data_IF_226843836722
#
_entry.id   IF_226843836722
#
_cell.length_a   1.000
_cell.length_b   1.000
_cell.length_c   1.000
_cell.angle_alpha   90.00
_cell.angle_beta   90.00
_cell.angle_gamma   90.00
#
_symmetry.space_group_name_H-M   'P 1'
#
loop_
_entity.id
_entity.type
_entity.pdbx_description
1 polymer ?
#
# COMPACT_ATOMS: atom_id res chain seq x y z
N UNK A 1 56.64 -8.81 56.70
CA UNK A 1 56.16 -8.66 54.98
C UNK A 1 54.77 -9.46 55.42
N UNK A 2 55.06 -10.95 55.46
CA UNK A 2 53.98 -11.42 55.26
C UNK A 2 52.63 -10.89 55.41
N UNK A 3 52.31 -10.39 56.81
CA UNK A 3 50.89 -9.38 57.34
C UNK A 3 50.55 -7.97 56.23
N UNK A 4 51.55 -7.51 55.67
CA UNK A 4 51.18 -6.54 54.85
C UNK A 4 50.79 -7.26 53.36
N UNK A 5 50.93 -8.22 53.05
CA UNK A 5 50.56 -8.96 51.42
C UNK A 5 49.43 -9.25 51.72
N UNK A 6 48.80 -10.01 52.86
CA UNK A 6 47.64 -10.44 53.41
C UNK A 6 46.50 -9.11 53.33
N UNK A 7 46.91 -8.28 54.29
CA UNK A 7 45.95 -7.17 54.29
C UNK A 7 45.67 -6.06 52.74
N UNK A 8 46.51 -6.29 51.73
CA UNK A 8 46.74 -5.42 50.19
C UNK A 8 45.45 -6.58 50.02
N UNK A 9 45.91 -7.82 49.89
CA UNK A 9 45.26 -8.96 48.81
C UNK A 9 43.71 -9.03 49.30
N UNK A 10 43.36 -8.78 51.14
CA UNK A 10 42.01 -8.68 51.55
C UNK A 10 41.67 -7.55 51.08
N UNK A 11 41.90 -6.12 50.65
CA UNK A 11 41.81 -5.15 50.32
C UNK A 11 40.82 -5.44 49.24
N UNK A 12 41.98 -5.80 47.54
CA UNK A 12 41.81 -6.17 46.52
C UNK A 12 40.50 -6.95 46.35
N UNK A 13 40.38 -8.26 47.08
CA UNK A 13 38.74 -9.05 47.11
C UNK A 13 38.01 -8.27 47.79
N UNK A 14 37.92 -7.30 48.63
CA UNK A 14 36.45 -6.55 49.24
C UNK A 14 36.66 -5.18 48.30
N UNK A 15 36.90 -5.05 47.33
CA UNK A 15 36.76 -3.96 45.99
C UNK A 15 36.55 -4.26 45.08
N UNK A 16 36.79 -5.67 44.56
CA UNK A 16 36.23 -6.77 43.79
C UNK A 16 34.94 -7.15 43.97
N UNK A 17 34.40 -7.63 45.17
CA UNK A 17 32.77 -7.80 45.67
C UNK A 17 32.40 -6.55 45.45
N UNK A 18 33.16 -5.68 45.99
CA UNK A 18 31.86 -4.01 45.80
C UNK A 18 31.39 -3.72 44.10
N UNK A 19 32.71 -3.70 43.38
CA UNK A 19 32.31 -3.30 41.94
C UNK A 19 31.28 -4.13 41.32
N UNK A 20 31.83 -5.73 41.60
CA UNK A 20 30.76 -7.04 40.95
C UNK A 20 29.48 -6.28 41.49
N UNK A 21 28.90 -5.97 42.93
CA UNK A 21 28.18 -5.51 43.53
C UNK A 21 27.45 -4.42 43.20
N UNK A 22 28.26 -3.44 42.70
CA UNK A 22 27.90 -2.19 42.24
C UNK A 22 27.51 -2.56 40.48
N UNK A 23 27.91 -3.49 40.03
CA UNK A 23 27.87 -3.56 38.17
C UNK A 23 26.69 -4.36 38.32
N UNK A 24 26.24 -5.32 39.37
CA UNK A 24 25.03 -6.28 39.08
C UNK A 24 23.65 -5.04 39.45
N UNK A 25 24.18 -4.44 40.53
CA UNK A 25 23.17 -3.35 41.06
C UNK A 25 22.62 -2.35 39.49
N UNK A 26 23.68 -1.76 38.88
CA UNK A 26 23.29 -1.26 37.48
C UNK A 26 23.07 -2.25 36.70
N UNK A 27 23.32 -3.20 36.46
CA UNK A 27 22.57 -4.27 35.60
C UNK A 27 20.59 -4.55 36.01
N UNK A 28 20.28 -4.46 36.93
CA UNK A 28 19.23 -4.93 37.80
C UNK A 28 18.49 -3.46 37.50
N UNK A 29 18.91 -2.21 37.72
CA UNK A 29 18.46 -1.20 37.93
C UNK A 29 18.06 -1.17 35.94
N UNK A 30 18.69 -1.06 35.19
CA UNK A 30 18.96 -0.83 33.79
C UNK A 30 17.80 -1.74 33.45
N UNK A 31 17.82 -3.07 33.55
CA UNK A 31 16.57 -4.28 33.32
C UNK A 31 15.27 -3.68 33.72
N UNK A 32 14.99 -3.38 34.86
CA UNK A 32 13.35 -2.48 35.57
C UNK A 32 13.14 -1.20 34.58
N UNK A 33 14.20 -0.73 34.45
CA UNK A 33 13.94 1.07 33.48
C UNK A 33 13.49 0.46 32.26
N UNK A 34 14.05 -0.68 31.58
CA UNK A 34 13.93 -1.53 30.51
C UNK A 34 12.59 -2.26 29.82
N UNK A 35 11.68 -2.77 31.18
CA UNK A 35 11.12 -3.07 31.22
C UNK A 35 9.64 -2.75 31.24
N UNK A 36 10.01 -1.01 32.40
CA UNK A 36 9.26 -0.49 32.59
C UNK A 36 8.84 0.31 31.39
N UNK A 37 9.92 0.81 30.27
CA UNK A 37 9.42 1.20 29.11
C UNK A 37 9.01 0.57 28.28
N UNK A 38 9.14 -1.26 28.19
CA UNK A 38 8.69 -1.85 27.71
C UNK A 38 7.26 -1.95 27.88
N UNK A 39 6.61 -2.04 28.64
CA UNK A 39 5.39 -1.96 29.24
C UNK A 39 4.85 -0.63 28.95
N UNK A 40 5.59 0.50 29.36
CA UNK A 40 4.69 1.78 28.70
C UNK A 40 4.32 1.79 26.71
N UNK A 41 5.47 1.33 26.58
CA UNK A 41 5.36 1.05 25.01
C UNK A 41 4.32 0.51 24.40
N UNK A 42 3.92 -0.93 25.55
CA UNK A 42 2.80 -1.72 24.54
C UNK A 42 1.69 -0.95 25.19
N UNK A 43 1.51 -0.50 25.91
CA UNK A 43 0.09 -0.12 26.35
C UNK A 43 -0.10 1.55 25.63
N UNK A 44 0.83 1.90 24.93
CA UNK A 44 0.74 2.89 23.84
C UNK A 44 0.39 2.41 22.45
N UNK A 45 0.92 1.47 22.06
CA UNK A 45 0.72 1.00 21.14
C UNK A 45 -0.47 0.18 20.85
N UNK A 46 -0.96 -0.89 21.76
CA UNK A 46 -2.12 -1.12 22.33
C UNK A 46 -3.56 0.01 21.89
N UNK A 47 -3.59 1.15 22.64
CA UNK A 47 -3.89 1.97 22.40
C UNK A 47 -4.41 2.53 20.80
N UNK A 48 -3.23 2.66 20.26
CA UNK A 48 -3.23 3.04 18.89
C UNK A 48 -3.64 1.99 17.89
N UNK A 49 -3.52 0.67 18.53
CA UNK A 49 -3.74 -0.58 17.62
C UNK A 49 -5.23 -0.42 17.01
N UNK A 50 -5.94 -0.37 18.65
CA UNK A 50 -7.29 -0.58 19.24
C UNK A 50 -7.70 0.56 17.81
N UNK A 51 -7.60 2.19 17.90
CA UNK A 51 -7.54 3.31 17.11
C UNK A 51 -7.46 2.66 15.28
N UNK A 52 -6.45 2.03 15.18
CA UNK A 52 -6.46 1.48 13.71
C UNK A 52 -7.57 0.70 13.08
N UNK A 53 -7.91 -0.16 14.05
CA UNK A 53 -9.28 -0.90 14.04
C UNK A 53 -10.45 -0.24 14.10
N UNK A 54 -10.48 0.63 14.79
CA UNK A 54 -11.87 1.50 14.72
C UNK A 54 -12.10 2.41 13.43
N UNK A 55 -10.86 2.82 13.21
CA UNK A 55 -10.50 3.40 11.54
C UNK A 55 -11.17 2.24 9.79
N UNK A 56 -10.53 1.11 10.86
CA UNK A 56 -10.59 0.03 9.69
C UNK A 56 -12.05 -0.25 8.99
N UNK A 57 -12.50 -0.90 10.39
CA UNK A 57 -14.09 -1.35 10.61
C UNK A 57 -14.85 -0.24 9.59
N UNK A 58 -14.92 0.84 10.18
CA UNK A 58 -15.53 1.77 9.70
C UNK A 58 -15.54 2.71 8.36
N UNK A 59 -14.00 3.08 7.63
CA UNK A 59 -14.01 2.60 5.99
C UNK A 59 -14.55 1.51 5.30
N UNK A 60 -14.23 0.17 6.28
CA UNK A 60 -14.85 -0.90 5.34
C UNK A 60 -15.99 -0.41 4.99
N UNK A 61 -17.48 -0.87 6.16
CA UNK A 61 -18.47 -0.05 6.45
C UNK A 61 -19.09 0.57 5.12
N UNK A 62 -18.18 2.22 4.86
CA UNK A 62 -18.19 2.97 3.94
C UNK A 62 -18.32 2.64 2.72
N UNK A 63 -17.26 1.48 1.91
CA UNK A 63 -17.06 1.16 0.94
C UNK A 63 -18.45 0.04 0.79
N UNK A 64 -18.66 -0.66 2.02
CA UNK A 64 -19.56 -1.70 1.37
C UNK A 64 -21.18 -1.30 1.33
N UNK A 65 -21.31 0.62 1.84
CA UNK A 65 -22.48 0.89 1.55
C UNK A 65 -22.99 1.40 0.33
N UNK A 66 -21.26 2.02 -0.22
CA UNK A 66 -20.98 2.07 -1.64
C UNK A 66 -21.14 1.21 -2.49
N UNK A 67 -21.73 0.13 -2.22
CA UNK A 67 -21.48 -1.03 -3.18
C UNK A 67 -23.12 -1.41 -3.65
N UNK A 68 -23.14 -1.53 -5.45
CA UNK A 68 -24.43 -1.75 -5.80
C UNK A 68 -25.12 -2.89 -5.78
N UNK A 69 -26.41 -2.98 -6.37
CA UNK A 69 -27.02 -4.55 -6.60
C UNK A 69 -25.69 -5.39 -7.43
N UNK A 70 -25.44 -4.99 -7.91
CA UNK A 70 -24.27 -5.90 -9.29
C UNK A 70 -23.12 -5.95 -8.66
N UNK A 71 -23.07 -5.20 -7.96
CA UNK A 71 -21.75 -5.87 -7.59
C UNK A 71 -20.42 -4.39 -7.26
N UNK A 72 -21.05 -3.91 -8.31
CA UNK A 72 -20.08 -2.46 -8.81
C UNK A 72 -19.99 -1.74 -7.60
N UNK A 73 -18.76 -0.78 -7.52
CA UNK A 73 -18.70 0.34 -6.22
C UNK A 73 -18.72 1.28 -6.52
N UNK A 74 -19.29 2.12 -5.86
CA UNK A 74 -19.43 3.81 -6.08
C UNK A 74 -18.24 4.40 -5.73
N UNK A 75 -17.78 5.60 -6.18
CA UNK A 75 -16.84 6.63 -5.96
C UNK A 75 -17.48 6.84 -4.59
N UNK A 76 -18.70 8.00 -4.65
CA UNK A 76 -19.29 8.42 -3.64
C UNK A 76 -20.65 8.14 -3.92
N UNK A 77 -21.45 8.07 -2.61
CA UNK A 77 -22.90 7.96 -2.11
C UNK A 77 -23.67 6.56 -2.75
N UNK A 78 -24.15 6.02 -2.23
CA UNK A 78 -24.60 4.62 -2.35
C UNK A 78 -25.44 4.46 -3.98
N UNK A 79 -26.48 5.70 -4.00
CA UNK A 79 -27.29 5.62 -5.32
C UNK A 79 -27.14 6.74 -6.51
N UNK A 80 -26.47 7.59 -6.59
CA UNK A 80 -25.82 8.66 -7.16
C UNK A 80 -24.98 9.31 -8.07
N UNK A 81 -23.54 8.12 -8.25
CA UNK A 81 -22.58 8.40 -8.21
C UNK A 81 -21.87 7.57 -9.34
N UNK A 82 -20.37 8.08 -9.65
CA UNK A 82 -19.53 7.36 -10.91
C UNK A 82 -19.35 6.50 -10.36
N UNK A 83 -19.07 4.99 -11.28
CA UNK A 83 -17.87 4.07 -11.40
C UNK A 83 -17.08 4.25 -11.62
N UNK A 84 -15.83 4.32 -11.34
CA UNK A 84 -14.81 3.94 -11.78
C UNK A 84 -13.60 2.59 -11.59
N UNK A 85 -13.73 1.87 -12.49
CA UNK A 85 -13.55 0.71 -12.19
C UNK A 85 -12.15 0.60 -11.40
N UNK A 86 -11.18 1.49 -11.67
CA UNK A 86 -9.47 2.03 -11.14
C UNK A 86 -10.13 2.45 -9.66
N UNK A 87 -10.45 2.96 -9.30
CA UNK A 87 -10.71 3.42 -7.48
C UNK A 87 -11.56 2.62 -7.11
N UNK A 88 -12.79 1.35 -7.76
CA UNK A 88 -13.16 0.68 -7.28
C UNK A 88 -12.01 -0.24 -7.13
N UNK A 89 -11.79 -0.89 -7.35
CA UNK A 89 -10.09 -2.04 -7.30
C UNK A 89 -9.66 -1.30 -5.97
N UNK A 90 -9.39 -0.11 -5.85
CA UNK A 90 -8.66 0.43 -4.59
C UNK A 90 -9.66 -0.09 -3.49
N UNK A 91 -10.94 0.73 -3.92
CA UNK A 91 -11.84 0.22 -2.60
C UNK A 91 -12.07 -1.32 -2.07
N UNK A 92 -12.09 -1.72 -3.17
CA UNK A 92 -12.18 -3.24 -2.60
C UNK A 92 -10.89 -4.09 -2.23
N UNK A 93 -9.47 -3.61 -2.33
CA UNK A 93 -8.64 -4.15 -1.86
C UNK A 93 -8.44 -3.39 -0.05
N UNK A 94 -9.15 -2.41 -0.36
CA UNK A 94 -9.26 -2.17 1.54
C UNK A 94 -10.23 -2.79 1.79
N UNK A 95 -11.15 -3.48 1.53
CA UNK A 95 -12.22 -4.58 1.80
C UNK A 95 -11.33 -6.02 2.65
N UNK A 96 -9.76 -6.29 1.97
CA UNK A 96 -9.30 -7.13 1.90
C UNK A 96 -8.28 -6.85 3.47
N UNK A 97 -7.99 -5.93 3.56
CA UNK A 97 -7.44 -4.99 4.80
C UNK A 97 -7.47 -5.86 6.09
N UNK A 98 -6.88 -6.59 6.63
CA UNK A 98 -7.18 -7.38 8.11
C UNK A 98 -5.90 -7.04 9.33
N UNK A 99 -6.36 -6.98 10.54
CA UNK A 99 -5.54 -7.06 11.17
C UNK A 99 -5.50 -7.95 12.20
N UNK A 100 -4.81 -8.46 13.40
CA UNK A 100 -4.73 -9.64 14.03
C UNK A 100 -6.12 -9.61 14.81
N UNK A 101 -6.99 -8.53 15.59
CA UNK A 101 -8.26 -8.19 16.08
C UNK A 101 -9.29 -7.60 15.42
N UNK A 102 -8.99 -7.57 13.70
CA UNK A 102 -9.98 -7.50 12.92
C UNK A 102 -9.81 -8.18 11.61
N UNK A 103 -10.08 -9.38 11.44
CA UNK A 103 -9.52 -10.31 10.72
C UNK A 103 -11.00 -10.03 9.12
N UNK A 104 -10.67 -9.90 8.09
CA UNK A 104 -11.64 -10.03 7.11
C UNK A 104 -12.51 -10.85 7.14
N UNK A 105 -13.91 -10.66 6.69
CA UNK A 105 -15.28 -10.70 7.58
C UNK A 105 -15.71 -11.75 6.12
N UNK A 106 -16.90 -12.73 6.24
CA UNK A 106 -17.66 -12.97 5.21
C UNK A 106 -18.09 -12.07 4.53
N UNK A 107 -18.64 -11.12 4.67
CA UNK A 107 -19.30 -9.98 4.00
C UNK A 107 -18.45 -9.56 3.30
N UNK A 108 -17.29 -8.62 3.44
CA UNK A 108 -16.32 -8.28 3.01
C UNK A 108 -15.66 -8.86 1.82
N UNK A 109 -15.35 -9.92 2.43
CA UNK A 109 -14.76 -11.12 0.95
C UNK A 109 -16.06 -11.15 0.23
N UNK A 110 -17.53 -11.76 0.53
CA UNK A 110 -18.63 -11.63 -0.96
C UNK A 110 -18.65 -10.33 -1.36
N UNK A 111 -18.52 -9.00 -0.55
CA UNK A 111 -18.78 -8.23 -1.18
C UNK A 111 -17.42 -7.85 -2.62
N UNK A 112 -16.10 -8.02 -2.36
CA UNK A 112 -15.25 -8.15 -3.55
C UNK A 112 -15.16 -8.99 -4.20
N UNK A 113 -15.90 -10.61 -4.00
CA UNK A 113 -16.72 -10.96 -5.01
C UNK A 113 -17.28 -10.75 -5.92
N UNK A 114 -18.47 -10.03 -5.16
CA UNK A 114 -19.55 -9.61 -6.00
C UNK A 114 -18.89 -8.38 -7.55
N UNK A 115 -17.58 -7.47 -6.78
CA UNK A 115 -17.63 -6.53 -7.60
C UNK A 115 -16.36 -7.52 -8.46
N UNK A 116 -15.56 -8.40 -8.30
CA UNK A 116 -14.62 -8.99 -9.24
C UNK A 116 -16.22 -9.63 -10.29
N UNK A 117 -16.76 -10.33 -9.92
CA UNK A 117 -17.92 -10.92 -10.94
C UNK A 117 -18.01 -9.62 -12.10
N UNK A 118 -18.92 -8.66 -11.32
CA UNK A 118 -19.19 -7.30 -12.23
C UNK A 118 -18.29 -6.65 -13.04
N UNK A 119 -16.81 -7.14 -12.49
CA UNK A 119 -16.05 -5.95 -13.31
C UNK A 119 -15.22 -7.12 -14.39
N UNK A 120 -15.03 -8.31 -14.11
CA UNK A 120 -14.21 -9.21 -14.62
C UNK A 120 -16.15 -9.33 -16.34
N UNK A 121 -17.32 -9.26 -15.80
CA UNK A 121 -18.18 -9.35 -16.73
C UNK A 121 -18.36 -8.18 -17.74
N UNK A 122 -17.89 -7.11 -17.51
CA UNK A 122 -17.47 -5.69 -18.17
C UNK A 122 -16.57 -5.89 -18.88
N UNK A 123 -15.35 -6.61 -17.71
CA UNK A 123 -14.30 -7.06 -19.26
C UNK A 123 -14.12 -7.92 -19.97
N UNK A 124 -14.95 -9.06 -20.25
CA UNK A 124 -15.48 -9.56 -21.24
C UNK A 124 -16.10 -9.07 -22.21
N UNK A 125 -17.51 -8.43 -21.67
CA UNK A 125 -18.42 -8.01 -22.72
C UNK A 125 -17.96 -6.79 -23.98
N UNK A 126 -16.63 -6.13 -23.00
CA UNK A 126 -16.13 -5.13 -23.79
C UNK A 126 -14.70 -5.19 -24.55
N UNK A 127 -14.46 -6.55 -24.86
CA UNK A 127 -13.30 -7.14 -24.86
C UNK A 127 -12.26 -6.44 -24.70
N UNK A 128 -11.89 -5.92 -23.28
CA UNK A 128 -11.18 -5.37 -22.47
C UNK A 128 -10.93 -3.96 -22.10
N UNK A 129 -11.96 -3.62 -22.73
CA UNK A 129 -12.15 -2.29 -22.83
C UNK A 129 -12.87 -1.64 -22.18
N UNK A 130 -12.38 -0.92 -20.67
CA UNK A 130 -12.70 -0.03 -19.48
C UNK A 130 -13.06 1.22 -19.68
N UNK A 131 -14.14 1.33 -18.67
CA UNK A 131 -14.08 3.30 -18.72
C UNK A 131 -14.77 3.68 -17.39
N UNK A 132 -15.18 4.46 -17.64
CA UNK A 132 -16.08 5.03 -16.20
C UNK A 132 -17.41 4.95 -16.60
N UNK A 133 -18.30 5.00 -15.64
CA UNK A 133 -19.78 4.74 -15.61
C UNK A 133 -20.51 5.12 -15.11
N UNK A 134 -21.59 5.90 -15.03
CA UNK A 134 -22.55 6.69 -13.91
C UNK A 134 -23.82 5.99 -14.10
N UNK A 135 -24.41 5.70 -12.76
CA UNK A 135 -25.90 5.75 -12.80
C UNK A 135 -27.03 6.57 -13.24
N UNK A 136 -28.02 6.34 -14.78
CA UNK A 136 -28.85 7.04 -14.72
C UNK A 136 -29.93 6.37 -14.92
N UNK A 137 -31.18 6.91 -14.60
CA UNK A 137 -32.42 6.20 -14.76
C UNK A 137 -31.93 4.79 -13.34
N UNK A 138 -31.56 3.96 -13.23
CA UNK A 138 -31.10 2.90 -12.63
C UNK A 138 -30.59 2.49 -13.31
N UNK A 139 -29.83 2.63 -14.25
CA UNK A 139 -28.75 1.97 -15.15
C UNK A 139 -27.66 2.20 -14.79
N UNK A 140 -26.19 1.72 -15.74
CA UNK A 140 -25.24 2.08 -15.38
C UNK A 140 -24.60 2.50 -16.70
N UNK A 141 -24.65 3.67 -17.18
CA UNK A 141 -24.22 4.46 -18.17
C UNK A 141 -23.02 4.75 -18.94
N UNK A 142 -21.91 3.91 -20.05
CA UNK A 142 -20.95 4.19 -20.20
C UNK A 142 -20.64 5.86 -20.17
N UNK A 143 -19.63 6.31 -19.85
CA UNK A 143 -19.21 8.06 -20.08
C UNK A 143 -18.04 8.14 -20.83
N UNK A 144 -16.94 7.71 -20.17
CA UNK A 144 -15.73 8.17 -20.83
C UNK A 144 -14.64 6.78 -20.59
N UNK A 145 -13.85 6.60 -21.41
CA UNK A 145 -13.24 5.58 -21.75
C UNK A 145 -11.93 5.71 -20.76
N UNK A 146 -11.27 4.80 -20.56
CA UNK A 146 -10.22 4.86 -19.57
C UNK A 146 -8.78 5.70 -19.87
N UNK A 147 -8.31 6.73 -19.29
CA UNK A 147 -7.24 7.44 -19.11
C UNK A 147 -5.91 6.72 -19.31
N UNK A 148 -6.16 5.63 -19.09
CA UNK A 148 -4.96 4.46 -18.88
C UNK A 148 -5.21 2.93 -19.23
N UNK A 149 -5.25 2.26 -20.24
CA UNK A 149 -5.93 0.87 -19.95
C UNK A 149 -5.25 -0.15 -19.69
N UNK A 150 -3.96 -0.13 -19.40
CA UNK A 150 -2.95 -0.77 -18.84
C UNK A 150 -2.72 -0.69 -17.56
N UNK A 151 -2.62 0.61 -17.08
CA UNK A 151 -3.03 0.81 -15.47
C UNK A 151 -4.02 0.05 -15.09
N UNK A 152 -5.47 0.25 -15.73
CA UNK A 152 -6.75 0.02 -15.34
C UNK A 152 -6.52 -1.52 -15.01
N UNK A 153 -6.03 -2.47 -16.32
CA UNK A 153 -5.95 -3.89 -16.24
C UNK A 153 -4.52 -4.42 -15.13
N UNK A 154 -3.77 -3.41 -14.81
CA UNK A 154 -2.94 -3.65 -13.63
C UNK A 154 -3.60 -3.89 -12.27
N UNK A 155 -4.25 -2.99 -12.06
CA UNK A 155 -5.29 -2.65 -10.82
C UNK A 155 -6.50 -3.91 -10.73
N UNK A 156 -6.88 -4.60 -11.83
CA UNK A 156 -7.54 -5.56 -12.33
C UNK A 156 -6.48 -6.94 -11.61
N UNK A 157 -5.85 -7.01 -11.97
CA UNK A 157 -4.93 -8.05 -11.56
C UNK A 157 -4.18 -7.80 -10.36
N UNK A 158 -4.35 -7.29 -10.05
CA UNK A 158 -3.76 -6.19 -8.60
C UNK A 158 -4.82 -7.08 -7.47
N UNK A 159 -5.77 -6.68 -7.38
CA UNK A 159 -7.22 -6.96 -6.66
C UNK A 159 -7.29 -8.19 -6.65
N UNK A 160 -7.24 -9.44 -8.19
CA UNK A 160 -7.78 -10.49 -8.56
C UNK A 160 -6.67 -11.08 -7.39
N UNK A 161 -5.24 -10.90 -7.41
CA UNK A 161 -3.92 -11.44 -6.86
C UNK A 161 -4.15 -11.49 -5.35
N UNK A 162 -4.76 -10.37 -4.79
CA UNK A 162 -4.63 -9.99 -3.83
C UNK A 162 -5.90 -10.89 -2.68
N UNK A 163 -7.42 -11.03 -3.61
CA UNK A 163 -8.25 -11.66 -3.52
C UNK A 163 -8.32 -13.32 -3.29
N UNK A 164 -7.49 -13.63 -4.18
CA UNK A 164 -7.10 -15.18 -4.36
C UNK A 164 -6.02 -15.68 -3.15
N UNK A 165 -4.89 -14.81 -2.91
CA UNK A 165 -3.97 -15.07 -1.37
C UNK A 165 -4.77 -14.80 -0.27
N UNK A 166 -5.98 -14.12 -0.37
CA UNK A 166 -6.36 -14.08 1.42
C UNK A 166 -7.57 -15.19 1.31
N UNK A 167 -8.01 -15.37 0.10
CA UNK A 167 -9.06 -16.50 0.29
C UNK A 167 -8.85 -17.96 0.06
N UNK A 168 -7.28 -17.94 0.09
CA UNK A 168 -6.55 -19.33 -0.43
C UNK A 168 -7.78 -20.29 -1.60
N UNK A 169 -8.34 -19.32 -2.33
CA UNK A 169 -9.53 -20.22 -3.30
C UNK A 169 -8.24 -20.49 -4.73
N UNK A 170 -8.44 -21.63 -4.89
CA UNK A 170 -8.43 -22.23 -6.23
C UNK A 170 -9.12 -23.03 -6.86
N UNK A 171 -10.68 -23.17 -6.54
CA UNK A 171 -11.46 -23.40 -7.76
C UNK A 171 -11.81 -21.86 -8.15
N UNK A 172 -11.60 -21.15 -9.26
CA UNK A 172 -11.69 -19.86 -9.78
C UNK A 172 -13.15 -20.26 -11.00
N UNK A 173 -13.92 -19.56 -10.76
CA UNK A 173 -15.17 -19.69 -11.67
C UNK A 173 -14.75 -19.45 -13.19
N UNK A 174 -14.92 -20.02 -14.41
CA UNK A 174 -14.85 -20.04 -15.69
C UNK A 174 -14.36 -18.36 -16.23
N UNK A 175 -15.48 -18.07 -15.45
CA UNK A 175 -15.67 -16.20 -16.10
C UNK A 175 -14.70 -15.84 -15.66
N UNK A 176 -13.56 -15.92 -14.53
CA UNK A 176 -12.62 -15.39 -13.47
C UNK A 176 -11.74 -15.75 -14.41
N UNK A 177 -11.65 -17.07 -14.77
CA UNK A 177 -10.41 -17.57 -15.78
C UNK A 177 -10.41 -17.14 -17.09
N UNK A 178 -11.45 -16.68 -17.05
CA UNK A 178 -11.55 -15.99 -18.71
C UNK A 178 -10.98 -14.64 -18.99
N UNK A 179 -11.72 -13.73 -17.56
CA UNK A 179 -11.04 -12.25 -17.38
C UNK A 179 -9.73 -12.24 -17.24
N UNK A 180 -8.95 -13.14 -16.39
CA UNK A 180 -7.60 -13.01 -16.24
C UNK A 180 -7.11 -13.70 -17.51
N UNK A 181 -7.39 -14.06 -17.83
CA UNK A 181 -6.39 -14.80 -19.61
C UNK A 181 -6.57 -13.76 -20.44
N UNK A 182 -7.75 -12.87 -20.64
CA UNK A 182 -8.08 -11.45 -21.39
C UNK A 182 -7.26 -10.72 -20.72
N UNK A 183 -6.99 -10.04 -19.53
CA UNK A 183 -6.30 -9.17 -19.30
C UNK A 183 -4.72 -8.96 -19.36
N UNK A 184 -4.56 -10.61 -19.16
CA UNK A 184 -3.43 -10.77 -19.51
C UNK A 184 -2.51 -10.79 -21.07
N UNK A 185 -3.84 -11.07 -21.79
CA UNK A 185 -3.39 -10.85 -23.20
C UNK A 185 -3.37 -9.30 -23.54
N UNK A 186 -4.58 -8.58 -23.35
CA UNK A 186 -4.49 -7.07 -22.93
C UNK A 186 -3.13 -7.04 -22.84
N UNK A 187 -2.77 -6.97 -21.89
CA UNK A 187 -1.11 -6.66 -21.22
C UNK A 187 -0.12 -6.79 -22.35
N UNK A 188 -0.61 -8.30 -22.96
CA UNK A 188 0.81 -8.73 -23.67
C UNK A 188 0.76 -7.81 -25.03
N UNK A 189 -0.28 -7.64 -25.31
CA UNK A 189 -0.56 -6.78 -26.82
C UNK A 189 -0.22 -4.91 -26.40
N UNK A 190 -0.76 -4.40 -25.34
CA UNK A 190 -0.06 -3.32 -24.98
C UNK A 190 2.12 -3.39 -24.66
N UNK A 191 2.32 -4.42 -24.92
CA UNK A 191 3.66 -4.44 -24.75
C UNK A 191 4.71 -4.21 -25.73
N UNK A 192 5.51 -3.14 -25.80
CA UNK A 192 6.61 -3.37 -26.49
C UNK A 192 7.84 -3.08 -25.91
N UNK A 193 8.80 -3.59 -26.50
CA UNK A 193 10.19 -3.97 -25.91
C UNK A 193 10.22 -4.27 -24.48
N UNK A 194 9.26 -5.30 -23.90
CA UNK A 194 9.48 -5.27 -22.37
C UNK A 194 8.52 -4.39 -21.21
N UNK A 195 8.21 -3.65 -22.09
CA UNK A 195 7.09 -1.71 -20.98
C UNK A 195 5.94 -2.07 -21.83
N UNK A 196 4.79 -1.83 -21.08
CA UNK A 196 3.52 -1.60 -21.44
C UNK A 196 3.22 0.19 -21.77
N UNK A 197 2.42 0.53 -22.76
CA UNK A 197 1.81 1.67 -23.19
C UNK A 197 0.53 1.52 -22.86
N UNK A 198 -0.07 3.16 -22.91
CA UNK A 198 -1.51 3.27 -22.27
C UNK A 198 -2.58 2.72 -23.33
N UNK A 199 -2.95 2.78 -24.31
CA UNK A 199 -3.49 2.04 -24.97
C UNK A 199 -3.12 1.85 -26.70
N UNK A 200 -3.59 0.71 -27.36
CA UNK A 200 -3.59 1.39 -28.81
C UNK A 200 -3.53 2.36 -29.38
N UNK A 201 -3.95 3.32 -28.85
CA UNK A 201 -4.70 4.90 -29.52
C UNK A 201 -3.27 5.37 -29.22
N UNK A 202 -2.86 5.38 -27.63
CA UNK A 202 -1.74 6.50 -27.10
C UNK A 202 -0.86 5.55 -26.65
N UNK A 203 0.48 5.47 -27.33
CA UNK A 203 1.68 4.67 -27.61
C UNK A 203 2.25 5.45 -26.08
N UNK A 204 2.00 5.96 -25.33
CA UNK A 204 2.66 6.58 -24.38
C UNK A 204 3.02 5.59 -23.24
N UNK A 205 4.06 6.01 -22.62
CA UNK A 205 5.02 4.82 -21.33
C UNK A 205 5.07 5.98 -20.57
N UNK A 206 4.30 5.47 -19.40
CA UNK A 206 4.56 6.31 -18.16
C UNK A 206 4.73 5.29 -16.58
N UNK A 207 5.68 5.62 -16.05
CA UNK A 207 6.08 4.71 -15.03
C UNK A 207 4.70 4.13 -13.44
N UNK A 208 4.03 5.48 -13.79
CA UNK A 208 2.89 4.99 -12.98
C UNK A 208 2.16 3.93 -13.20
N UNK A 209 1.45 3.38 -13.98
CA UNK A 209 0.98 2.36 -15.33
C UNK A 209 1.69 1.17 -15.13
N UNK A 210 2.81 1.29 -15.61
CA UNK A 210 3.88 0.16 -15.97
C UNK A 210 4.19 -0.78 -13.78
N UNK A 211 4.16 0.38 -13.15
CA UNK A 211 4.36 -0.15 -11.64
C UNK A 211 3.07 -0.87 -11.52
N UNK A 212 1.53 -0.20 -11.54
CA UNK A 212 0.75 -1.08 -11.44
C UNK A 212 0.22 -2.46 -12.15
N UNK A 213 1.15 -2.33 -13.24
CA UNK A 213 0.42 -3.57 -14.53
C UNK A 213 1.82 -4.83 -13.59
N UNK A 214 3.16 -4.15 -13.36
CA UNK A 214 4.13 -4.83 -12.62
C UNK A 214 3.06 -5.58 -10.90
N UNK A 215 2.59 -4.80 -10.92
CA UNK A 215 2.02 -5.24 -9.18
C UNK A 215 0.98 -6.20 -8.90
N UNK A 216 0.10 -5.98 -10.33
CA UNK A 216 -0.61 -7.04 -10.53
C UNK A 216 -0.28 -8.27 -11.06
N UNK A 217 0.98 -8.39 -11.84
CA UNK A 217 1.26 -9.48 -12.49
C UNK A 217 1.87 -10.29 -10.75
N UNK A 218 2.68 -9.03 -10.31
CA UNK A 218 3.37 -9.64 -8.96
C UNK A 218 2.49 -10.77 -7.74
N UNK A 219 1.54 -9.92 -7.64
CA UNK A 219 0.15 -10.61 -6.71
C UNK A 219 -0.25 -11.74 -7.18
N UNK A 220 -0.89 -11.65 -8.74
CA UNK A 220 -1.14 -12.65 -9.36
C UNK A 220 -0.36 -14.38 -9.67
N UNK A 221 1.40 -13.47 -10.02
CA UNK A 221 2.26 -14.94 -9.80
C UNK A 221 2.17 -15.83 -8.61
N UNK A 222 2.01 -14.56 -6.81
CA UNK A 222 2.31 -15.18 -5.68
C UNK A 222 0.83 -16.31 -5.11
N UNK A 223 -0.58 -15.81 -6.17
CA UNK A 223 -1.90 -16.43 -5.52
C UNK A 223 -1.15 -17.52 -6.44
N UNK A 224 -0.44 -18.34 -7.15
CA UNK A 224 -0.10 -19.73 -7.50
C UNK A 224 -0.84 -19.89 -8.53
N UNK A 225 -1.48 -19.46 -9.43
CA UNK A 225 -2.41 -19.87 -10.64
C UNK A 225 -2.00 -20.79 -11.78
N UNK A 226 -2.36 -21.91 -12.81
CA UNK A 226 -2.15 -22.79 -13.23
C UNK A 226 -0.51 -22.04 -14.28
N UNK A 227 -0.77 -21.38 -14.74
CA UNK A 227 -0.04 -20.46 -15.82
C UNK A 227 1.12 -19.59 -14.93
N UNK A 228 1.42 -19.75 -14.18
CA UNK A 228 2.02 -19.21 -12.54
C UNK A 228 3.62 -19.04 -13.77
N UNK A 229 4.66 -19.83 -14.59
CA UNK A 229 5.29 -19.44 -15.36
C UNK A 229 4.98 -18.61 -16.60
N UNK A 230 3.94 -18.33 -17.38
CA UNK A 230 3.86 -16.82 -18.07
C UNK A 230 3.56 -15.22 -17.25
N UNK A 231 3.29 -15.84 -16.31
CA UNK A 231 2.66 -14.56 -15.45
C UNK A 231 4.04 -13.96 -15.11
N UNK A 232 5.15 -15.17 -14.08
CA UNK A 232 6.43 -14.98 -14.37
C UNK A 232 7.07 -14.29 -15.51
N UNK A 233 7.34 -14.75 -16.98
CA UNK A 233 8.08 -14.19 -17.66
C UNK A 233 7.28 -12.57 -17.72
N UNK A 234 6.23 -12.26 -18.13
CA UNK A 234 6.15 -11.17 -18.45
C UNK A 234 5.72 -10.10 -17.57
N UNK A 235 5.85 -10.24 -15.95
CA UNK A 235 6.80 -9.58 -14.90
C UNK A 235 7.90 -9.32 -14.88
N UNK A 236 8.91 -10.53 -14.96
CA UNK A 236 10.74 -10.09 -14.58
C UNK A 236 10.70 -9.17 -16.36
N UNK A 237 9.86 -9.20 -17.58
CA UNK A 237 10.38 -8.17 -18.35
C UNK A 237 10.24 -7.03 -18.09
N UNK A 238 8.83 -6.69 -17.61
CA UNK A 238 8.29 -5.21 -16.87
C UNK A 238 8.99 -4.41 -16.25
N UNK A 239 9.67 -5.55 -14.99
CA UNK A 239 10.48 -5.28 -13.87
C UNK A 239 11.93 -4.91 -14.56
N UNK A 240 12.83 -5.55 -15.40
CA UNK A 240 13.62 -5.30 -16.26
C UNK A 240 13.50 -3.84 -16.60
N UNK A 241 12.72 -3.60 -17.38
CA UNK A 241 12.84 -2.25 -18.39
C UNK A 241 12.62 -1.11 -17.39
N UNK A 242 11.21 -0.83 -16.35
CA UNK A 242 11.46 -0.40 -15.21
C UNK A 242 12.39 0.70 -14.83
N UNK A 243 13.12 0.59 -14.11
CA UNK A 243 14.62 1.03 -13.53
C UNK A 243 15.19 1.39 -15.09
N UNK A 244 15.34 0.68 -16.41
CA UNK A 244 15.97 0.87 -17.19
C UNK A 244 15.69 2.53 -18.24
N UNK A 245 14.06 2.17 -17.96
CA UNK A 245 13.79 3.04 -18.83
C UNK A 245 13.54 4.90 -17.89
N UNK A 246 12.65 4.28 -16.61
CA UNK A 246 12.43 5.57 -15.77
C UNK A 246 13.21 6.04 -14.94
N UNK A 247 14.47 5.26 -14.11
CA UNK A 247 15.65 5.92 -13.61
C UNK A 247 16.46 6.69 -14.33
N UNK A 248 16.28 8.27 -14.10
CA UNK A 248 17.62 9.28 -14.70
C UNK A 248 18.52 9.38 -13.66
N UNK A 249 19.45 8.57 -13.85
CA UNK A 249 20.68 8.57 -13.67
C UNK A 249 21.41 10.05 -13.35
N UNK A 250 21.46 10.81 -14.10
CA UNK A 250 22.06 12.30 -14.43
C UNK A 250 21.37 12.85 -13.25
N UNK A 251 20.10 13.12 -12.75
CA UNK A 251 19.20 14.01 -11.97
C UNK A 251 18.71 13.11 -10.82
N UNK A 252 19.15 11.75 -10.59
CA UNK A 252 18.80 11.01 -9.38
C UNK A 252 17.86 10.63 -9.47
N UNK A 253 16.63 11.61 -10.15
CA UNK A 253 15.14 10.86 -9.73
C UNK A 253 14.53 9.64 -10.99
N UNK A 254 13.02 9.47 -10.59
CA UNK A 254 12.23 9.05 -11.81
C UNK A 254 11.43 9.72 -12.49
N UNK A 255 11.19 9.26 -14.20
CA UNK A 255 11.38 10.05 -15.00
C UNK A 255 9.46 9.45 -15.07
N UNK A 256 8.60 10.02 -15.24
CA UNK A 256 7.14 10.05 -15.49
C UNK A 256 6.76 9.92 -16.69
N UNK A 257 7.55 9.80 -18.18
CA UNK A 257 7.16 9.64 -19.16
C UNK A 257 8.32 8.65 -20.17
N UNK A 258 8.84 7.32 -20.12
CA UNK A 258 10.01 6.58 -20.65
C UNK A 258 10.79 7.37 -21.46
N UNK A 259 10.33 8.16 -22.09
CA UNK A 259 10.91 9.62 -23.27
C UNK A 259 11.15 10.67 -23.39
N UNK A 260 10.94 11.00 -21.86
CA UNK A 260 10.31 12.55 -21.68
C UNK A 260 11.06 12.32 -20.20
N UNK A 261 12.43 13.79 -20.39
CA UNK A 261 12.83 14.59 -19.26
C UNK A 261 12.23 15.34 -18.41
N UNK A 262 11.22 15.73 -19.05
CA UNK A 262 10.27 16.95 -18.36
C UNK A 262 9.98 16.88 -17.50
N UNK A 263 10.14 17.89 -16.25
CA UNK A 263 10.02 17.61 -15.01
C UNK A 263 10.00 18.98 -14.50
N UNK A 264 9.15 19.35 -13.16
CA UNK A 264 8.56 20.33 -12.57
C UNK A 264 8.73 19.89 -10.76
N UNK A 265 9.99 20.02 -10.57
CA UNK A 265 10.49 19.45 -8.95
C UNK A 265 8.96 20.29 -7.59
N UNK A 266 8.06 21.78 -8.11
CA UNK A 266 7.35 21.75 -7.15
C UNK A 266 5.97 21.29 -7.25
N UNK A 267 6.04 20.61 -8.97
CA UNK A 267 4.67 20.03 -9.20
C UNK A 267 4.27 18.70 -8.39
N UNK A 268 3.11 18.53 -6.97
CA UNK A 268 2.89 17.57 -6.54
C UNK A 268 2.69 16.40 -7.29
N UNK A 269 1.88 16.51 -8.49
CA UNK A 269 1.15 15.54 -9.67
C UNK A 269 1.67 15.71 -10.58
N UNK A 270 1.88 15.29 -11.92
CA UNK A 270 2.57 13.88 -11.78
C UNK A 270 3.85 13.64 -11.26
N UNK A 271 4.79 15.12 -10.94
CA UNK A 271 6.41 15.09 -10.83
C UNK A 271 6.78 14.56 -9.35
N UNK A 272 6.07 14.95 -8.17
CA UNK A 272 6.40 14.73 -7.17
C UNK A 272 5.70 13.09 -6.77
N UNK A 273 4.61 12.68 -7.21
CA UNK A 273 4.27 11.78 -6.48
C UNK A 273 4.90 10.49 -7.42
N UNK A 274 5.40 10.71 -8.76
CA UNK A 274 6.31 9.60 -9.15
C UNK A 274 6.96 8.98 -8.56
N UNK A 275 7.62 10.22 -7.60
CA UNK A 275 9.10 9.89 -7.16
C UNK A 275 8.72 8.78 -6.06
N UNK A 276 8.10 8.70 -5.49
CA UNK A 276 7.38 7.86 -4.77
C UNK A 276 6.68 6.52 -4.53
N UNK A 277 6.22 6.69 -5.85
CA UNK A 277 5.47 5.48 -6.97
C UNK A 277 5.60 4.19 -6.50
N UNK A 278 7.40 3.81 -6.69
CA UNK A 278 7.83 2.52 -6.40
C UNK A 278 8.03 2.60 -5.31
N UNK A 279 7.38 2.94 -4.37
CA UNK A 279 7.25 3.03 -3.25
C UNK A 279 5.90 2.48 -2.78
N UNK A 280 4.69 2.93 -3.36
CA UNK A 280 3.82 3.44 -2.50
C UNK A 280 3.41 1.01 -3.39
N UNK A 281 3.54 0.86 -4.56
CA UNK A 281 3.17 -0.08 -4.65
C UNK A 281 4.28 -1.39 -4.72
N UNK A 282 5.26 -1.05 -3.60
CA UNK A 282 5.96 -2.05 -2.97
C UNK A 282 7.26 -2.38 -3.52
N UNK A 283 7.47 -1.70 -4.71
CA UNK A 283 8.56 -2.23 -6.23
C UNK A 283 10.27 -2.19 -5.31
N UNK A 284 10.74 -3.45 -5.58
CA UNK A 284 12.05 -4.17 -5.50
C UNK A 284 13.38 -2.77 -6.11
N UNK A 285 13.23 -1.45 -5.52
CA UNK A 285 14.11 -0.71 -6.19
C UNK A 285 15.78 -0.99 -5.84
N UNK A 286 16.81 -1.47 -6.80
CA UNK A 286 17.83 -1.56 -6.59
C UNK A 286 18.42 -0.63 -5.60
N UNK A 287 18.40 0.12 -5.90
CA UNK A 287 19.11 1.55 -4.88
C UNK A 287 18.33 2.32 -4.02
N UNK A 288 17.42 1.44 -2.71
CA UNK A 288 17.23 1.32 -1.75
C UNK A 288 17.44 3.34 -1.08
N UNK A 289 18.59 3.63 -1.06
CA UNK A 289 19.52 4.65 -0.48
C UNK A 289 18.38 6.17 -1.14
N UNK A 290 19.05 5.96 -2.29
CA UNK A 290 18.66 6.58 -3.36
C UNK A 290 16.97 6.97 -3.51
N UNK A 291 16.45 5.76 -3.24
CA UNK A 291 14.39 6.17 -3.07
C UNK A 291 14.74 6.53 -1.77
N UNK A 292 14.81 6.23 -0.65
CA UNK A 292 14.82 7.06 0.78
C UNK A 292 15.05 8.62 0.75
N UNK A 293 16.36 8.88 -0.24
CA UNK A 293 16.46 10.85 -0.70
C UNK A 293 15.24 11.06 -1.30
N UNK A 294 14.59 10.21 -2.36
CA UNK A 294 13.52 10.65 -2.89
C UNK A 294 12.36 11.59 -1.74
N UNK A 295 11.64 10.02 -0.80
CA UNK A 295 11.10 9.87 -0.31
C UNK A 295 10.86 10.75 0.66
N UNK A 296 12.34 11.52 1.33
CA UNK A 296 13.04 12.28 2.56
C UNK A 296 12.01 13.81 1.91
N UNK A 297 12.81 14.22 0.80
CA UNK A 297 12.64 15.51 -0.45
C UNK A 297 11.14 15.39 -0.68
N UNK A 298 10.32 14.30 -1.11
CA UNK A 298 8.98 14.59 -1.28
C UNK A 298 8.25 14.85 0.20
N UNK A 299 8.69 14.49 1.32
CA UNK A 299 7.23 14.68 2.90
C UNK A 299 8.06 16.00 3.04
N UNK A 300 9.39 16.41 2.91
CA UNK A 300 9.41 17.75 3.18
C UNK A 300 9.23 18.65 2.39
N UNK A 301 9.30 18.78 1.13
CA UNK A 301 8.50 19.78 0.03
C UNK A 301 7.14 19.50 0.39
N UNK A 302 5.97 18.42 0.69
CA UNK A 302 4.73 18.46 0.25
C UNK A 302 3.84 18.40 1.43
N UNK A 303 4.62 17.90 2.46
CA UNK A 303 3.46 17.81 3.99
C UNK A 303 2.67 16.88 3.75
N UNK A 304 3.04 15.76 2.96
CA UNK A 304 1.87 15.10 2.02
C UNK A 304 0.68 14.53 3.52
N UNK A 305 0.98 14.36 4.22
CA UNK A 305 0.71 13.83 5.39
C UNK A 305 -0.43 14.44 6.14
N UNK A 306 -0.32 15.93 6.08
CA UNK A 306 -1.34 17.37 6.26
C UNK A 306 -2.23 17.29 5.53
N UNK A 307 -2.60 16.31 4.37
CA UNK A 307 -4.21 16.23 3.42
C UNK A 307 -4.54 17.81 2.73
N UNK A 308 -3.04 18.97 2.71
CA UNK A 308 -3.19 20.08 2.13
C UNK A 308 -4.33 20.41 1.14
N UNK A 309 -5.31 21.39 1.07
CA UNK A 309 -6.09 21.36 -0.05
C UNK A 309 -5.60 22.18 -1.08
N UNK A 310 -4.67 21.98 -1.32
CA UNK A 310 -3.51 22.58 -2.44
C UNK A 310 -3.55 21.66 -3.60
N UNK A 311 -3.98 20.47 -3.06
CA UNK A 311 -3.71 19.51 -4.15
C UNK A 311 -5.27 19.37 -5.21
N UNK A 312 -5.13 19.27 -6.56
CA UNK A 312 -6.31 19.04 -7.09
C UNK A 312 -7.17 18.04 -7.35
N UNK A 313 -7.84 17.85 -6.92
CA UNK A 313 -9.16 16.35 -7.40
C UNK A 313 -9.32 15.47 -6.49
N UNK A 314 -8.27 15.39 -5.78
CA UNK A 314 -7.85 13.83 -5.19
C UNK A 314 -7.21 14.20 -3.48
N UNK A 315 -7.42 13.10 -2.85
CA UNK A 315 -6.48 13.02 -1.38
C UNK A 315 -5.20 13.23 -1.32
N UNK A 316 -5.42 11.91 -2.06
CA UNK A 316 -3.76 11.43 -2.12
C UNK A 316 -3.68 10.40 -1.05
N UNK A 317 -4.67 9.35 -0.49
CA UNK A 317 -4.10 8.73 0.48
C UNK A 317 -3.06 8.08 0.73
N UNK A 318 -3.05 7.36 -0.60
CA UNK A 318 -2.03 6.36 -1.22
C UNK A 318 -0.23 6.47 -0.64
N UNK A 319 -0.20 8.13 -0.38
CA UNK A 319 1.32 8.17 0.08
C UNK A 319 1.66 7.84 1.17
N UNK A 320 0.12 7.14 1.92
CA UNK A 320 0.62 6.42 3.37
C UNK A 320 0.94 4.91 3.06
N UNK A 321 1.28 4.51 1.85
CA UNK A 321 1.85 2.75 1.89
C UNK A 321 3.23 3.37 1.30
N UNK A 322 3.83 4.32 1.02
CA UNK A 322 5.27 4.46 0.77
C UNK A 322 5.75 5.08 1.99
N UNK A 323 4.93 5.78 3.06
CA UNK A 323 5.45 5.91 4.65
C UNK A 323 5.47 4.34 5.06
N UNK A 324 4.86 3.54 4.58
CA UNK A 324 4.29 2.40 5.59
C UNK A 324 6.20 1.45 4.96
N UNK A 325 6.35 1.64 3.91
CA UNK A 325 7.43 1.10 3.05
C UNK A 325 9.00 1.30 3.92
N UNK A 326 8.84 2.83 4.35
CA UNK A 326 9.84 3.39 4.81
C UNK A 326 9.90 3.30 6.58
N UNK A 327 9.02 2.34 6.43
CA UNK A 327 8.68 2.30 8.32
C UNK A 327 8.70 4.09 8.96
N UNK A 328 8.26 5.10 8.43
CA UNK A 328 8.05 6.43 8.91
C UNK A 328 6.61 6.22 9.49
N UNK A 329 6.69 5.98 10.71
CA UNK A 329 5.08 5.62 11.81
C UNK A 329 4.67 6.71 11.73
N UNK A 330 5.68 7.91 12.34
CA UNK A 330 5.17 9.18 12.80
C UNK A 330 4.40 9.87 11.36
N UNK A 331 5.17 10.22 10.32
CA UNK A 331 3.89 10.23 8.91
C UNK A 331 3.00 9.73 8.67
N UNK A 332 2.34 8.28 8.54
CA UNK A 332 1.78 7.45 8.79
C UNK A 332 0.67 7.98 9.77
N UNK A 333 1.13 7.89 11.29
CA UNK A 333 0.06 8.49 11.97
C UNK A 333 -0.82 9.71 11.61
N UNK A 334 -0.16 10.37 11.43
CA UNK A 334 -0.40 12.11 10.99
C UNK A 334 -1.63 11.85 10.13
N UNK A 335 -1.01 11.66 8.42
CA UNK A 335 -1.59 10.57 7.80
C UNK A 335 -3.27 10.32 8.21
N UNK A 336 -3.45 9.34 8.89
CA UNK A 336 -4.53 8.86 9.38
C UNK A 336 -5.29 9.69 9.95
N UNK A 337 -4.25 10.10 11.13
CA UNK A 337 -5.08 11.50 11.83
C UNK A 337 -5.96 12.25 11.08
N UNK A 338 -5.55 13.17 10.81
CA UNK A 338 -6.03 14.12 9.35
C UNK A 338 -6.92 13.57 8.78
N UNK A 339 -6.43 12.62 8.28
CA UNK A 339 -7.86 12.04 7.51
C UNK A 339 -8.93 11.98 7.99
N UNK A 340 -9.02 11.38 9.20
CA UNK A 340 -10.02 11.10 10.41
C UNK A 340 -10.97 12.39 10.67
N UNK A 341 -9.94 13.11 10.76
CA UNK A 341 -10.16 14.82 11.58
C UNK A 341 -11.18 15.69 10.28
N UNK A 342 -11.02 15.37 9.13
CA UNK A 342 -10.85 16.23 8.30
C UNK A 342 -12.21 15.69 7.55
N UNK A 343 -12.19 14.58 7.34
CA UNK A 343 -13.20 14.04 5.91
C UNK A 343 -13.65 12.69 6.44
N UNK A 344 -12.94 12.36 7.40
CA UNK A 344 -14.64 11.15 7.64
C UNK A 344 -15.71 11.48 8.27
N UNK A 345 -15.99 12.43 8.93
CA UNK A 345 -17.21 12.96 9.35
C UNK A 345 -18.55 13.29 8.66
N UNK A 346 -17.83 13.81 7.22
CA UNK A 346 -19.04 14.19 6.46
C UNK A 346 -19.01 13.80 5.22
N UNK A 347 -17.74 12.89 4.77
CA UNK A 347 -17.33 12.55 3.73
C UNK A 347 -17.54 13.07 2.19
N UNK A 348 -16.71 14.41 2.98
CA UNK A 348 -16.54 15.73 1.85
C UNK A 348 -15.77 15.26 0.61
N UNK A 349 -16.12 15.68 -0.20
CA UNK A 349 -15.16 16.06 -1.72
C UNK A 349 -13.87 16.53 -1.28
N UNK A 350 -12.52 16.22 -1.68
CA UNK A 350 -12.29 14.92 -2.47
C UNK A 350 -12.60 13.51 -2.19
N UNK A 351 -12.91 13.30 -0.93
CA UNK A 351 -13.34 11.71 -0.79
C UNK A 351 -14.27 11.00 -1.57
N UNK A 352 -13.22 9.90 -1.60
CA UNK A 352 -13.79 8.63 -2.50
C UNK A 352 -13.14 7.31 -1.85
N UNK A 353 -14.66 6.17 -2.45
CA UNK A 353 -14.31 4.72 -1.52
C UNK A 353 -12.65 4.49 -2.08
N UNK A 354 -12.23 4.79 -2.97
CA UNK A 354 -10.73 4.52 -3.87
C UNK A 354 -9.91 5.05 -2.00
N UNK A 355 -9.52 6.15 -1.81
CA UNK A 355 -9.04 6.71 -1.00
C UNK A 355 -9.16 5.58 0.55
N UNK A 356 -10.41 5.89 0.90
CA UNK A 356 -10.97 4.78 2.12
C UNK A 356 -10.48 3.44 1.85
N UNK A 357 -10.30 2.77 0.62
CA UNK A 357 -9.32 1.97 0.11
C UNK A 357 -7.94 1.57 0.81
N UNK A 358 -7.34 2.83 0.51
CA UNK A 358 -6.15 3.43 0.64
C UNK A 358 -5.52 3.28 2.12
N UNK A 359 -6.17 3.97 2.81
CA UNK A 359 -6.70 4.15 4.35
C UNK A 359 -6.80 2.89 5.08
N UNK A 360 -7.36 2.10 4.75
CA UNK A 360 -7.62 0.65 5.10
C UNK A 360 -6.27 -0.37 5.18
N UNK A 361 -5.99 -0.31 3.78
CA UNK A 361 -4.28 -0.81 3.36
C UNK A 361 -3.27 -0.02 4.63
N UNK A 362 -3.39 1.45 4.55
CA UNK A 362 -2.49 1.84 5.08
C UNK A 362 -2.60 1.26 6.66
N UNK A 363 -3.98 0.97 7.61
CA UNK A 363 -3.78 0.60 8.88
C UNK A 363 -4.04 -0.55 8.88
N UNK A 364 -3.47 -1.60 7.86
CA UNK A 364 -2.71 -2.63 8.15
C UNK A 364 -1.51 -2.95 8.37
N UNK A 365 -0.96 -2.42 7.58
CA UNK A 365 0.64 -1.81 7.17
C UNK A 365 1.30 -1.60 8.84
N UNK A 366 0.48 -0.37 9.08
CA UNK A 366 0.92 0.50 10.41
C UNK A 366 0.61 -0.22 11.77
N UNK A 367 -0.53 -0.98 11.58
CA UNK A 367 -0.78 -2.07 12.75
C UNK A 367 0.57 -2.72 12.78
N UNK A 368 1.07 -3.71 11.64
CA UNK A 368 2.18 -4.39 11.60
C UNK A 368 3.95 -3.84 11.83
N UNK A 369 4.08 -2.80 11.59
CA UNK A 369 4.74 -1.61 12.26
C UNK A 369 4.71 -1.62 13.25
N UNK A 370 3.53 -1.38 14.24
CA UNK A 370 3.87 -1.17 15.71
C UNK A 370 3.93 -2.85 16.58
N UNK A 371 3.54 -3.51 15.55
CA UNK A 371 4.39 -5.39 16.27
C UNK A 371 5.67 -5.30 16.73
N UNK A 372 5.82 -4.89 15.11
CA UNK A 372 7.10 -5.40 14.89
C UNK A 372 8.19 -4.19 16.23
N UNK A 373 7.19 -3.24 16.07
CA UNK A 373 8.13 -2.29 17.54
C UNK A 373 8.19 -3.08 18.52
N UNK A 374 7.12 -3.30 18.85
CA UNK A 374 6.79 -4.22 20.24
C UNK A 374 7.71 -5.57 20.37
N UNK A 375 8.15 -6.17 19.07
CA UNK A 375 8.75 -7.31 19.02
C UNK A 375 10.61 -7.00 19.42
N UNK A 376 10.47 -5.99 18.56
CA UNK A 376 12.10 -5.42 18.82
C UNK A 376 12.11 -5.03 19.97
N UNK A 377 11.69 -3.79 20.83
CA UNK A 377 11.85 -3.93 22.08
C UNK A 377 11.77 -4.58 23.10
N UNK A 378 11.01 -6.09 22.78
CA UNK A 378 11.14 -7.12 23.98
C UNK A 378 12.57 -7.80 23.84
N UNK A 379 13.16 -7.43 22.94
CA UNK A 379 14.19 -8.27 22.27
C UNK A 379 15.46 -7.45 23.35
N UNK A 380 15.25 -6.00 23.44
CA UNK A 380 16.42 -5.17 23.76
C UNK A 380 15.77 -5.81 25.58
N UNK A 381 15.07 -5.90 26.09
CA UNK A 381 14.43 -6.53 27.39
C UNK A 381 15.36 -7.19 27.98
N UNK A 382 15.85 -8.77 26.77
CA UNK A 382 16.28 -10.06 27.51
C UNK A 382 17.81 -9.47 27.28
#
# INVERSE_FOLDING_TARGET
MHKHKQSQCKRKVKHRKNLMGLIIFCITVCIVFMFAYYQNLRKEISVRQEWLETVLTREKKWILENQGPEGEIYMNGSKAGDVNPYFACMAALGLLAETKNCPMTETEQKAVGRYLDWHTGVLLETDGKMGIYRKEGGELIYKEKADSEDGYLGMYLFLMGKYLEKTESTDLPESWKNGISLALKKIQSLMQDGITQVSEENTTVYLMDNLEVWKGLYELELAGLEDTQAISEIRKKIQKQIEKIFWDDANQRWRIIGNSDRYHQTEFYPDGVAQIYPLIYEFPVKEKKKQKVLYDQFTERFQWQKLNKKRTGFLWAMTGMAAAQMRDINNLVELVGNYETEYCKKRKYPLYTGEAGWICMECEKLYGLYERKIKTAFILCI
#
